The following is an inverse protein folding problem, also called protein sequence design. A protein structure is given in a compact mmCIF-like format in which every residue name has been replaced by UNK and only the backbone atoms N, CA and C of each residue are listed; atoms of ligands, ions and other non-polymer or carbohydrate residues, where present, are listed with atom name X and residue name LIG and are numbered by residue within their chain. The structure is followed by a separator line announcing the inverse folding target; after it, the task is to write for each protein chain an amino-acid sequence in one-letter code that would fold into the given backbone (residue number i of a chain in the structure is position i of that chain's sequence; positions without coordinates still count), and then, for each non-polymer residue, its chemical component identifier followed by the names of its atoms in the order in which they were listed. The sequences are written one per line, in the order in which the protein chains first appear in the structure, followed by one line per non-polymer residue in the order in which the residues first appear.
data_IF_281943371394
#
_entry.id   IF_281943371394
#
_cell.length_a   1.000
_cell.length_b   1.000
_cell.length_c   1.000
_cell.angle_alpha   90.00
_cell.angle_beta   90.00
_cell.angle_gamma   90.00
#
_symmetry.space_group_name_H-M   'P 1'
#
loop_
_entity.id
_entity.type
_entity.pdbx_description
1 polymer ?
#
# COMPACT_ATOMS: atom_id res chain seq x y z
N UNK A 1 -3.60 -2.76 -23.71
CA UNK A 1 -3.59 -1.85 -23.03
C UNK A 1 -2.75 -2.23 -21.57
N UNK A 2 -1.54 -0.84 -21.75
CA UNK A 2 -1.11 -1.27 -20.28
C UNK A 2 -1.39 -1.00 -19.40
N UNK A 3 -1.36 -2.42 -18.40
CA UNK A 3 -1.87 -2.64 -16.98
C UNK A 3 -0.91 -1.93 -16.08
N UNK A 4 -2.10 -0.57 -15.53
CA UNK A 4 -1.39 0.26 -14.32
C UNK A 4 -2.17 0.05 -13.36
N UNK A 5 -1.62 -0.97 -12.41
CA UNK A 5 -2.21 -1.21 -11.04
C UNK A 5 -1.66 -0.10 -9.68
N UNK A 6 -3.10 0.64 -9.54
CA UNK A 6 -2.60 1.37 -8.16
C UNK A 6 -2.87 0.81 -6.59
N UNK A 7 -1.85 0.44 -5.91
CA UNK A 7 -1.76 -0.36 -4.68
C UNK A 7 -2.30 1.04 -3.09
N UNK A 8 -3.61 1.76 -3.25
CA UNK A 8 -3.68 2.49 -2.48
C UNK A 8 -4.01 1.92 -0.70
N UNK A 9 -2.69 2.89 0.00
CA UNK A 9 -2.95 2.63 1.46
C UNK A 9 -2.16 3.65 2.06
N UNK A 10 -2.43 3.62 3.54
CA UNK A 10 -1.68 4.69 4.59
C UNK A 10 -0.38 4.65 4.32
N UNK A 11 0.17 3.05 4.20
CA UNK A 11 1.57 3.08 4.39
C UNK A 11 2.69 3.49 5.44
N UNK A 12 1.63 3.14 7.09
CA UNK A 12 1.83 4.19 8.12
C UNK A 12 2.73 3.11 9.51
N UNK A 13 4.06 2.73 9.03
CA UNK A 13 4.74 2.77 8.49
C UNK A 13 4.05 1.42 7.05
N UNK A 14 5.19 1.78 6.13
CA UNK A 14 5.13 0.38 5.02
C UNK A 14 6.10 -0.70 5.24
N UNK A 15 5.29 -1.55 4.89
CA UNK A 15 5.86 -3.04 5.94
C UNK A 15 6.35 -4.18 5.35
N UNK A 16 6.62 -5.68 5.28
CA UNK A 16 7.02 -6.47 4.85
C UNK A 16 5.83 -7.05 3.80
N UNK A 17 4.76 -6.98 4.53
CA UNK A 17 3.55 -7.58 4.23
C UNK A 17 2.76 -6.75 3.24
N UNK A 18 3.28 -5.71 2.81
CA UNK A 18 2.98 -4.83 1.74
C UNK A 18 4.01 -4.61 0.45
N UNK A 19 5.25 -4.86 1.16
CA UNK A 19 6.40 -5.26 0.03
C UNK A 19 5.92 -6.85 -0.90
N UNK A 20 5.20 -7.92 0.05
CA UNK A 20 5.42 -9.15 -0.57
C UNK A 20 4.48 -8.83 -1.56
N UNK A 21 3.06 -7.93 -1.22
CA UNK A 21 2.21 -7.76 -2.16
C UNK A 21 2.77 -7.19 -3.33
N UNK A 22 3.41 -6.11 -3.24
CA UNK A 22 3.90 -5.48 -4.71
C UNK A 22 4.85 -6.61 -5.52
N UNK A 23 5.88 -7.02 -4.69
CA UNK A 23 6.89 -8.05 -5.22
C UNK A 23 6.31 -9.13 -6.43
N UNK A 24 4.84 -9.79 -5.60
CA UNK A 24 4.04 -10.65 -6.20
C UNK A 24 2.98 -10.06 -7.26
N UNK A 25 2.83 -8.70 -7.45
CA UNK A 25 2.26 -8.17 -8.11
C UNK A 25 3.32 -7.85 -9.63
N UNK A 26 4.31 -7.83 -9.70
CA UNK A 26 4.71 -7.56 -10.68
C UNK A 26 5.34 -8.22 -12.04
N UNK A 27 4.83 -9.24 -11.79
CA UNK A 27 4.45 -10.41 -12.98
C UNK A 27 2.76 -10.01 -13.62
N UNK A 28 2.23 -9.46 -12.84
CA UNK A 28 0.70 -9.01 -13.45
C UNK A 28 0.51 -7.94 -14.00
N UNK A 29 1.29 -6.78 -13.64
CA UNK A 29 1.15 -5.69 -14.28
C UNK A 29 1.89 -5.08 -14.78
N UNK A 30 1.91 -4.11 -16.14
CA UNK A 30 3.25 -3.65 -16.29
C UNK A 30 3.49 -2.11 -15.66
N UNK A 31 2.96 -1.99 -14.40
CA UNK A 31 3.45 -0.58 -13.96
C UNK A 31 2.62 -0.53 -12.49
N UNK A 32 3.37 -0.26 -11.32
CA UNK A 32 2.39 -0.63 -9.96
C UNK A 32 3.14 0.89 -9.54
N UNK A 33 1.89 1.53 -8.96
CA UNK A 33 1.88 2.56 -8.50
C UNK A 33 1.59 2.86 -6.65
N UNK A 34 2.13 2.58 -6.26
CA UNK A 34 1.68 2.66 -4.43
C UNK A 34 1.79 4.03 -3.69
N UNK A 35 0.27 4.03 -4.27
CA UNK A 35 -0.73 5.59 -3.71
C UNK A 35 -0.95 5.38 -2.35
N UNK A 36 -0.12 6.62 -1.83
CA UNK A 36 0.05 6.76 0.04
C UNK A 36 -1.09 7.96 -0.08
N UNK A 37 -2.38 7.49 0.67
CA UNK A 37 -3.33 8.29 0.80
C UNK A 37 -3.14 9.08 2.04
N UNK A 38 -3.79 10.47 2.25
CA UNK A 38 -3.87 11.65 2.90
C UNK A 38 -4.84 11.18 3.70
N UNK A 39 -4.80 10.70 4.95
CA UNK A 39 -5.89 10.79 5.39
C UNK A 39 -5.65 11.52 6.71
N UNK A 40 -6.94 12.21 7.11
CA UNK A 40 -7.45 13.69 7.85
C UNK A 40 -7.99 12.93 9.32
N UNK A 41 -8.28 11.84 9.43
CA UNK A 41 -8.82 11.58 10.81
C UNK A 41 -7.90 10.58 11.72
N UNK A 42 -6.87 10.23 11.52
CA UNK A 42 -5.72 9.90 12.49
C UNK A 42 -4.81 10.63 12.17
N UNK A 43 -3.58 10.90 13.68
CA UNK A 43 -2.22 11.46 13.52
C UNK A 43 -1.33 10.26 13.59
N UNK A 44 -0.45 10.77 11.80
CA UNK A 44 0.24 9.41 11.73
C UNK A 44 1.40 9.41 12.49
N UNK A 45 1.74 8.35 12.51
CA UNK A 45 3.09 7.92 12.90
C UNK A 45 4.57 8.97 11.88
N UNK A 46 4.39 9.00 10.81
CA UNK A 46 5.03 9.09 9.62
C UNK A 46 4.58 10.31 8.94
N UNK A 47 5.34 11.43 8.56
CA UNK A 47 4.94 12.29 7.43
C UNK A 47 4.82 11.64 6.33
N UNK A 48 3.53 12.33 5.17
CA UNK A 48 3.41 12.08 4.03
C UNK A 48 4.77 11.71 3.15
N UNK A 49 5.73 12.66 3.46
CA UNK A 49 6.64 12.85 2.42
C UNK A 49 7.58 11.53 3.10
N UNK A 50 7.90 11.37 3.90
CA UNK A 50 8.45 10.28 4.74
C UNK A 50 8.25 9.08 4.52
N UNK A 51 6.55 8.94 4.54
CA UNK A 51 5.88 7.52 3.85
C UNK A 51 6.33 7.26 2.14
N UNK A 52 6.45 8.23 1.53
CA UNK A 52 7.15 8.47 0.20
C UNK A 52 8.19 8.67 -0.03
N UNK A 53 8.95 8.61 0.56
CA UNK A 53 10.71 8.55 0.56
C UNK A 53 10.67 7.08 1.11
N UNK A 54 10.42 6.47 2.14
CA UNK A 54 10.23 4.84 2.09
C UNK A 54 10.01 4.16 1.43
N UNK A 55 8.79 4.14 1.00
CA UNK A 55 8.30 3.36 -0.79
C UNK A 55 9.50 3.75 -1.57
N UNK A 56 10.00 4.59 -1.91
CA UNK A 56 10.78 4.99 -3.14
C UNK A 56 12.31 4.10 -2.74
N UNK A 57 12.71 4.28 -1.48
CA UNK A 57 14.00 3.79 -1.26
C UNK A 57 13.65 1.91 -1.14
N UNK A 58 12.37 1.36 -0.66
CA UNK A 58 12.59 0.10 -0.75
C UNK A 58 12.48 -0.21 -2.58
N UNK A 59 11.51 0.73 -3.20
CA UNK A 59 11.50 -0.25 -4.95
C UNK A 59 12.39 0.98 -5.82
N UNK A 60 13.29 1.50 -5.27
CA UNK A 60 14.45 2.29 -6.08
C UNK A 60 15.00 1.20 -6.81
N UNK A 61 15.30 -0.23 -6.94
CA UNK A 61 15.59 -1.18 -7.88
C UNK A 61 14.71 -1.89 -8.88
N UNK A 62 13.62 -0.95 -8.85
CA UNK A 62 12.21 -1.51 -9.83
C UNK A 62 11.68 -0.81 -10.40
N UNK A 63 11.82 -0.81 -11.95
CA UNK A 63 11.48 0.31 -12.86
C UNK A 63 9.83 0.44 -12.96
N UNK A 64 9.66 -1.16 -12.87
CA UNK A 64 7.99 -0.97 -12.49
C UNK A 64 7.74 -0.43 -11.50
N UNK A 65 7.73 -0.25 -10.19
CA UNK A 65 6.75 0.50 -9.09
C UNK A 65 7.52 2.23 -9.24
N UNK A 66 6.09 3.03 -9.00
CA UNK A 66 6.60 4.36 -8.21
C UNK A 66 5.34 4.58 -7.21
N UNK A 67 5.49 5.90 -6.77
CA UNK A 67 5.35 6.04 -5.24
C UNK A 67 4.68 7.74 -5.61
N UNK A 68 3.26 7.93 -5.28
CA UNK A 68 2.83 9.27 -5.03
C UNK A 68 1.78 8.82 -3.81
N UNK A 69 1.69 10.34 -3.81
CA UNK A 69 0.62 10.63 -2.57
C UNK A 69 -0.89 11.29 -3.08
N UNK A 70 -2.03 11.02 -2.39
CA UNK A 70 -3.35 11.55 -2.90
C UNK A 70 -3.96 12.34 -2.36
N UNK A 71 -4.71 12.97 -2.28
CA UNK A 71 -5.61 13.66 -1.36
C UNK A 71 -7.36 13.15 -2.25
N UNK A 72 -8.56 13.22 -1.97
CA UNK A 72 -9.79 12.66 -2.27
C UNK A 72 -9.66 11.49 -2.40
N UNK A 73 -10.75 11.18 -3.15
CA UNK A 73 -11.02 9.68 -3.44
C UNK A 73 -10.42 8.64 -4.02
N UNK A 74 -9.82 7.27 -3.82
CA UNK A 74 -8.86 6.92 -4.73
C UNK A 74 -9.47 6.50 -5.98
N UNK A 75 -10.21 6.55 -6.74
CA UNK A 75 -11.07 6.54 -7.73
C UNK A 75 -10.90 7.86 -8.91
N UNK A 76 -10.72 8.88 -8.04
CA UNK A 76 -9.89 10.11 -8.94
C UNK A 76 -8.59 9.83 -9.02
N UNK A 77 -7.88 9.69 -8.16
CA UNK A 77 -6.09 9.11 -8.48
C UNK A 77 -6.16 7.88 -9.46
N UNK A 78 -7.24 7.12 -9.72
CA UNK A 78 -6.70 5.95 -10.30
C UNK A 78 -7.11 7.07 -11.71
N UNK A 79 -8.29 7.39 -12.13
CA UNK A 79 -8.66 8.10 -12.99
C UNK A 79 -7.59 8.84 -13.82
N UNK A 80 -6.76 9.87 -12.64
CA UNK A 80 -5.79 10.67 -13.14
C UNK A 80 -4.52 10.11 -13.19
N UNK A 81 -4.10 8.70 -13.07
CA UNK A 81 -3.01 8.24 -13.76
C UNK A 81 -3.39 7.00 -14.76
N UNK A 82 -4.29 6.86 -15.10
CA UNK A 82 -4.76 5.97 -16.16
C UNK A 82 -4.86 4.58 -15.75
N UNK A 83 -4.63 4.53 -14.45
CA UNK A 83 -4.77 2.85 -14.00
C UNK A 83 -6.12 2.10 -14.42
N UNK A 84 -5.75 0.52 -14.42
CA UNK A 84 -6.80 -0.04 -15.12
C UNK A 84 -7.11 -1.63 -13.69
N UNK A 85 -6.14 -0.83 -12.79
CA UNK A 85 -6.62 -1.93 -11.81
C UNK A 85 -6.44 -1.01 -10.32
N UNK A 86 -6.79 -1.53 -9.55
CA UNK A 86 -7.15 -1.22 -7.56
C UNK A 86 -6.04 -2.88 -7.47
N UNK A 87 -4.87 -2.69 -6.91
CA UNK A 87 -4.38 -3.55 -5.88
C UNK A 87 -4.74 -3.95 -4.95
N UNK A 88 -5.15 -4.70 -3.85
CA UNK A 88 -5.39 -4.95 -2.18
C UNK A 88 -4.92 -6.04 -1.96
N UNK A 89 -4.56 -5.89 -0.37
CA UNK A 89 -3.91 -7.33 0.17
C UNK A 89 -5.15 -7.64 1.02
N UNK A 90 -5.69 -9.07 1.49
CA UNK A 90 -6.40 -9.46 2.18
C UNK A 90 -5.54 -10.85 3.33
N UNK A 91 -5.75 -10.03 4.88
CA UNK A 91 -5.17 -11.34 5.15
C UNK A 91 -6.29 -11.99 6.14
N UNK A 92 -7.51 -11.41 6.24
CA UNK A 92 -8.48 -11.93 6.96
C UNK A 92 -10.02 -11.99 6.04
N UNK A 93 -10.75 -12.55 6.87
CA UNK A 93 -12.23 -13.00 6.25
C UNK A 93 -12.50 -11.34 6.24
N UNK A 94 -12.50 -10.57 7.69
CA UNK A 94 -13.24 -9.50 7.75
C UNK A 94 -12.66 -8.55 6.89
N UNK A 95 -11.27 -8.59 6.36
CA UNK A 95 -10.34 -7.45 5.56
C UNK A 95 -10.96 -7.34 4.35
N UNK A 96 -11.51 -9.10 3.96
CA UNK A 96 -12.43 -9.32 2.22
C UNK A 96 -13.38 -8.76 2.71
N UNK A 97 -13.85 -8.80 3.85
CA UNK A 97 -15.47 -8.33 3.86
C UNK A 97 -15.66 -6.73 3.10
N UNK A 98 -14.70 -6.19 4.09
CA UNK A 98 -14.54 -4.65 3.94
C UNK A 98 -14.09 -4.40 2.51
N UNK A 99 -13.08 -4.79 2.46
CA UNK A 99 -12.72 -4.25 0.58
C UNK A 99 -13.08 -4.88 -0.69
N UNK A 100 -14.05 -6.00 -0.42
CA UNK A 100 -15.20 -6.49 -1.41
C UNK A 100 -16.44 -5.30 -1.29
N UNK A 101 -16.69 -4.57 -0.45
CA UNK A 101 -17.81 -3.85 -0.18
C UNK A 101 -17.26 -2.32 -1.03
N UNK A 102 -15.52 -1.92 -0.79
CA UNK A 102 -15.19 -0.75 -1.35
C UNK A 102 -15.27 -1.25 -2.74
N UNK A 103 -14.57 -2.56 -3.24
CA UNK A 103 -14.41 -2.72 -4.73
C UNK A 103 -15.80 -2.29 -5.29
N UNK A 104 -16.84 -2.84 -5.35
CA UNK A 104 -18.00 -2.68 -5.55
C UNK A 104 -18.21 -1.37 -5.67
N UNK A 105 -18.44 -0.31 -4.94
CA UNK A 105 -18.77 0.78 -4.75
C UNK A 105 -17.75 1.60 -5.69
N UNK A 106 -16.32 1.43 -5.52
CA UNK A 106 -15.44 1.67 -6.65
C UNK A 106 -15.80 1.34 -8.19
N UNK A 107 -15.91 0.23 -7.87
CA UNK A 107 -16.85 -0.54 -9.64
C UNK A 107 -17.59 0.15 -10.65
N UNK A 108 -18.71 0.80 -9.64
CA UNK A 108 -19.88 1.60 -9.82
C UNK A 108 -18.90 3.24 -10.24
N UNK A 109 -18.11 3.69 -9.65
CA UNK A 109 -17.97 4.94 -9.65
C UNK A 109 -17.26 5.13 -10.81
N UNK A 110 -16.21 4.19 -10.84
CA UNK A 110 -14.99 4.08 -12.11
C UNK A 110 -15.25 2.56 -12.90
N UNK A 111 -16.14 2.77 -13.94
CA UNK A 111 -16.08 0.73 -14.34
C UNK A 111 -15.26 0.57 -15.49
N UNK A 112 -14.49 0.84 -15.51
CA UNK A 112 -13.03 0.92 -16.35
C UNK A 112 -11.59 0.41 -15.40
N UNK A 113 -12.31 0.20 -14.05
CA UNK A 113 -10.97 -0.55 -13.43
C UNK A 113 -11.37 -1.24 -12.51
N UNK A 114 -10.32 -2.39 -12.67
CA UNK A 114 -10.90 -3.55 -11.99
C UNK A 114 -10.41 -3.66 -10.17
N UNK A 115 -10.44 -4.49 -9.67
CA UNK A 115 -10.10 -4.28 -8.33
C UNK A 115 -9.70 -5.90 -8.09
N UNK A 116 -8.34 -6.12 -7.81
CA UNK A 116 -7.70 -7.43 -7.74
C UNK A 116 -7.10 -7.89 -6.20
N UNK A 117 -7.90 -8.94 -5.68
CA UNK A 117 -7.26 -9.08 -4.47
C UNK A 117 -6.21 -10.20 -4.27
N UNK A 118 -4.93 -9.68 -3.91
CA UNK A 118 -4.03 -10.73 -3.16
C UNK A 118 -3.91 -11.24 -1.91
N UNK A 119 -4.25 -12.46 -1.38
CA UNK A 119 -4.13 -13.28 -0.19
C UNK A 119 -2.84 -12.72 0.20
N UNK A 120 -2.45 -12.23 1.64
CA UNK A 120 -1.14 -12.33 2.19
C UNK A 120 -0.54 -13.17 2.96
N UNK A 121 0.57 -13.45 2.01
CA UNK A 121 1.62 -15.07 2.57
C UNK A 121 1.29 -15.16 3.92
N UNK A 122 1.02 -16.41 4.29
CA UNK A 122 1.10 -16.97 5.91
C UNK A 122 2.05 -16.44 6.73
N UNK A 123 3.03 -16.15 6.29
CA UNK A 123 4.40 -15.51 7.14
C UNK A 123 3.70 -13.89 7.34
N UNK A 124 3.75 -13.32 6.87
CA UNK A 124 3.35 -12.10 6.77
C UNK A 124 2.12 -11.58 7.01
N UNK A 125 1.26 -12.46 7.26
CA UNK A 125 -0.14 -12.80 7.77
C UNK A 125 -0.35 -11.37 9.37
N UNK A 126 0.57 -11.42 10.37
CA UNK A 126 0.28 -11.47 11.49
C UNK A 126 0.64 -9.69 11.34
N UNK A 127 1.73 -9.09 10.22
CA UNK A 127 2.08 -7.99 10.55
C UNK A 127 1.26 -7.11 10.10
N UNK A 128 0.90 -5.92 10.87
CA UNK A 128 0.19 -5.01 10.45
C UNK A 128 0.27 -3.67 10.82
N UNK A 129 0.66 -2.77 10.19
CA UNK A 129 1.35 -0.91 10.50
C UNK A 129 -0.06 -0.71 11.57
N UNK A 130 -0.94 -1.09 12.44
CA UNK A 130 -1.17 -0.34 13.42
C UNK A 130 -0.48 -1.08 14.98
N UNK A 131 0.24 -2.57 14.60
CA UNK A 131 0.93 -3.12 15.66
C UNK A 131 2.25 -2.68 15.34
N UNK A 132 2.39 -2.37 14.14
CA UNK A 132 4.14 -2.10 14.31
C UNK A 132 3.93 -0.37 14.63
N UNK A 133 3.42 0.47 14.80
CA UNK A 133 3.05 2.02 15.07
C UNK A 133 3.37 1.63 16.65
N UNK A 134 2.80 0.37 17.31
CA UNK A 134 2.74 0.36 18.52
C UNK A 134 3.66 0.34 19.12
N UNK A 135 4.39 -0.85 18.30
CA UNK A 135 6.11 -1.61 18.93
C UNK A 135 7.05 -0.27 18.77
N UNK A 136 6.73 1.01 17.88
CA UNK A 136 7.89 2.38 17.52
C UNK A 136 7.60 2.89 18.70
N UNK A 137 6.59 3.12 18.54
CA UNK A 137 5.70 4.36 19.99
C UNK A 137 6.28 3.68 20.92
N UNK A 138 6.61 2.43 21.56
CA UNK A 138 6.95 2.05 23.09
C UNK A 138 8.38 1.81 23.03
N UNK A 139 9.48 2.10 22.43
CA UNK A 139 10.81 1.50 22.12
C UNK A 139 11.06 0.45 21.31
N UNK A 140 10.12 -0.51 21.14
CA UNK A 140 10.36 -1.55 20.86
C UNK A 140 11.55 -1.61 19.30
N UNK A 141 11.90 -3.13 19.34
CA UNK A 141 12.67 -2.83 17.68
C UNK A 141 11.87 -4.17 16.48
N UNK A 142 11.29 -2.82 15.51
CA UNK A 142 10.45 -3.17 14.52
C UNK A 142 10.78 -3.67 13.27
N UNK A 143 12.29 -3.61 13.25
CA UNK A 143 13.28 -3.76 12.13
C UNK A 143 12.73 -5.06 11.17
N UNK A 144 12.55 -5.99 12.20
CA UNK A 144 12.23 -7.52 11.49
C UNK A 144 11.06 -7.33 10.48
N UNK A 145 10.28 -6.78 10.73
CA UNK A 145 8.41 -6.43 10.20
C UNK A 145 8.62 -5.49 8.89
N UNK A 146 9.71 -4.62 8.82
CA UNK A 146 10.01 -3.92 7.91
C UNK A 146 10.78 -3.88 6.42
N UNK A 147 10.67 -3.86 5.47
CA UNK A 147 11.54 -4.04 4.23
C UNK A 147 13.07 -4.43 4.62
N UNK A 148 13.71 -5.26 3.87
CA UNK A 148 15.50 -5.42 3.94
C UNK A 148 16.25 -3.51 3.60
N UNK A 149 17.28 -3.56 4.68
CA UNK A 149 18.27 -2.14 4.73
C UNK A 149 17.25 -0.70 5.29
N UNK A 150 15.90 -1.20 5.18
CA UNK A 150 14.52 -0.01 5.84
C UNK A 150 15.41 0.79 7.36
N UNK A 151 15.89 1.44 7.81
CA UNK A 151 15.81 1.91 8.80
C UNK A 151 14.90 2.97 9.40
N UNK A 152 13.69 2.34 10.45
CA UNK A 152 12.88 3.42 10.25
C UNK A 152 13.05 4.77 11.11
N UNK A 153 14.28 4.68 11.92
CA UNK A 153 14.53 6.24 12.50
C UNK A 153 14.55 7.40 11.28
N UNK A 154 15.34 7.11 10.34
CA UNK A 154 15.54 7.72 9.12
C UNK A 154 14.21 8.76 8.58
N UNK A 155 12.84 7.83 9.18
CA UNK A 155 11.67 8.34 8.36
C UNK A 155 10.82 9.08 9.57
N UNK A 156 10.94 8.72 10.58
CA UNK A 156 10.35 9.40 12.05
C UNK A 156 10.91 11.08 12.45
#
# INVERSE_FOLDING_TARGET
MRKIAVFPGSFDPFTLGHESIVLRSLDLFDHIIVAIGVHSGKKPLLKIESRVEMVREVFRSFDKVSTEYFEGLTVDFCRKVHATHMLRGIRTAADFEYERAIAQINKRMLPGVESIFLLTSPEHTPINSTIIRDIIRNGGDATQFLPEGIDIKKYL
#
